data_IF_657782386557
#
_entry.id   IF_657782386557
#
_cell.length_a   1.000
_cell.length_b   1.000
_cell.length_c   1.000
_cell.angle_alpha   90.00
_cell.angle_beta   90.00
_cell.angle_gamma   90.00
#
_symmetry.space_group_name_H-M   'P 1'
#
loop_
_entity.id
_entity.type
_entity.pdbx_description
1 polymer ?
#
# COMPACT_ATOMS: atom_id res chain seq x y z
N UNK A 1 29.44 -1.06 17.15
CA UNK A 1 29.14 -2.08 18.40
C UNK A 1 28.68 -0.79 19.42
N UNK A 2 27.90 -1.07 20.46
CA UNK A 2 27.39 -0.38 21.08
C UNK A 2 27.67 -1.21 22.29
N UNK A 3 28.24 -0.68 23.03
CA UNK A 3 28.27 -1.76 24.32
C UNK A 3 27.47 -1.87 25.23
N UNK A 4 27.03 -2.48 26.12
CA UNK A 4 26.10 -3.01 27.23
C UNK A 4 25.35 -1.92 27.97
N UNK A 5 26.52 -0.84 28.18
CA UNK A 5 26.22 0.83 28.77
C UNK A 5 24.86 1.30 27.88
N UNK A 6 24.87 0.97 26.46
CA UNK A 6 23.25 1.47 25.64
C UNK A 6 22.10 1.05 26.22
N UNK A 7 22.03 -0.09 26.58
CA UNK A 7 20.56 -0.55 26.84
C UNK A 7 19.79 -0.03 27.54
N UNK A 8 18.73 0.19 27.80
CA UNK A 8 17.59 1.03 28.28
C UNK A 8 17.22 0.54 29.80
N UNK A 9 17.98 -0.67 30.44
CA UNK A 9 18.37 -1.13 31.63
C UNK A 9 19.48 -0.50 32.20
N UNK A 10 20.86 -0.52 31.31
CA UNK A 10 22.03 0.68 31.91
C UNK A 10 21.75 1.99 32.08
N UNK A 11 20.72 2.39 31.01
CA UNK A 11 20.67 3.94 31.33
C UNK A 11 19.65 4.09 32.69
N UNK A 12 18.68 3.38 32.54
CA UNK A 12 17.91 3.77 33.93
C UNK A 12 18.73 3.84 35.06
N UNK A 13 19.47 2.68 35.24
CA UNK A 13 20.49 1.91 36.57
C UNK A 13 21.13 3.01 36.75
N UNK A 14 21.89 4.20 35.46
CA UNK A 14 22.98 5.66 35.50
C UNK A 14 22.00 6.71 35.80
N UNK A 15 20.42 6.20 35.48
CA UNK A 15 19.69 7.19 36.21
C UNK A 15 19.48 7.16 37.36
N UNK A 16 19.17 5.88 38.03
CA UNK A 16 18.71 5.92 39.51
C UNK A 16 20.18 5.90 40.56
N UNK A 17 21.06 6.23 39.97
CA UNK A 17 22.34 6.17 40.52
C UNK A 17 22.83 7.74 40.56
N UNK A 18 22.70 8.40 39.34
CA UNK A 18 22.58 9.73 39.42
C UNK A 18 21.82 10.71 40.01
N UNK A 19 20.43 10.09 40.44
CA UNK A 19 19.60 10.90 40.85
C UNK A 19 19.07 10.66 42.10
N UNK A 20 19.31 9.53 43.01
CA UNK A 20 19.54 8.74 43.92
C UNK A 20 17.76 8.37 44.11
N UNK A 21 17.61 7.54 43.26
CA UNK A 21 16.21 7.18 42.73
C UNK A 21 15.98 5.98 43.02
N UNK A 22 14.78 4.99 43.86
CA UNK A 22 14.97 4.15 44.28
C UNK A 22 13.61 3.46 43.41
N UNK A 23 13.53 2.00 42.28
CA UNK A 23 12.39 1.95 41.83
C UNK A 23 11.25 1.25 42.83
N UNK A 24 10.24 1.93 42.74
CA UNK A 24 9.17 1.53 43.02
C UNK A 24 8.79 0.09 42.98
N UNK A 25 8.17 -0.78 44.25
CA UNK A 25 8.26 -1.91 44.55
C UNK A 25 6.48 -1.61 45.29
N UNK A 26 6.30 -2.56 44.34
CA UNK A 26 4.57 -2.83 44.63
C UNK A 26 4.39 -4.24 45.45
N UNK A 27 3.76 -4.03 46.61
CA UNK A 27 3.08 -4.91 47.89
C UNK A 27 4.15 -4.13 49.00
N UNK A 28 5.33 -3.63 49.17
CA UNK A 28 6.25 -3.06 50.20
C UNK A 28 5.01 -1.68 50.75
N UNK A 29 4.84 -1.86 51.90
CA UNK A 29 4.03 -0.43 52.69
C UNK A 29 5.39 0.53 53.04
N UNK A 30 5.44 1.88 52.60
CA UNK A 30 6.15 2.38 52.60
C UNK A 30 5.15 3.40 54.08
N UNK A 31 5.90 3.69 54.42
CA UNK A 31 5.42 4.17 56.15
C UNK A 31 6.33 5.45 55.64
N UNK A 32 5.31 6.88 56.73
CA UNK A 32 5.97 7.99 56.71
C UNK A 32 6.96 8.28 57.61
N UNK A 33 8.10 7.46 57.76
CA UNK A 33 9.30 7.29 58.48
C UNK A 33 10.45 6.50 57.66
N UNK A 34 10.21 5.70 56.44
CA UNK A 34 10.89 5.02 55.67
C UNK A 34 12.11 5.15 54.96
N UNK A 35 13.32 4.73 54.90
CA UNK A 35 14.78 5.36 54.28
C UNK A 35 14.26 6.13 53.03
N UNK A 36 12.87 5.49 52.17
CA UNK A 36 12.50 5.91 50.76
C UNK A 36 11.39 7.30 51.21
N UNK A 37 11.44 7.86 52.26
CA UNK A 37 11.08 9.33 52.14
C UNK A 37 12.32 10.23 52.56
N UNK A 38 13.61 10.08 52.35
CA UNK A 38 14.56 10.62 51.65
C UNK A 38 14.85 10.70 50.85
N UNK A 39 14.27 9.41 50.21
CA UNK A 39 14.77 9.75 48.44
C UNK A 39 13.83 9.98 47.83
N UNK A 40 12.29 9.90 48.23
CA UNK A 40 11.16 10.74 47.48
C UNK A 40 11.56 11.99 47.23
N UNK A 41 12.38 12.61 48.30
CA UNK A 41 12.41 13.86 47.72
C UNK A 41 13.44 14.12 46.33
N UNK A 42 13.86 13.24 45.36
CA UNK A 42 14.11 13.02 44.38
C UNK A 42 14.21 12.13 43.27
N UNK A 43 12.69 11.53 43.58
CA UNK A 43 12.24 10.99 42.47
C UNK A 43 11.75 9.58 42.95
N UNK A 44 10.58 9.14 41.95
CA UNK A 44 10.43 7.32 42.53
C UNK A 44 10.31 6.92 40.40
N UNK A 45 11.06 5.73 40.47
CA UNK A 45 11.15 5.06 39.23
C UNK A 45 10.15 4.17 38.85
N UNK A 46 9.01 3.90 38.18
CA UNK A 46 8.46 3.33 38.02
C UNK A 46 8.42 2.05 36.71
N UNK A 47 9.04 0.92 37.44
CA UNK A 47 8.92 -0.22 36.82
C UNK A 47 8.17 -0.74 35.75
N UNK A 48 6.90 -0.19 35.78
CA UNK A 48 5.34 -0.59 34.90
C UNK A 48 4.26 0.25 34.78
N UNK A 49 3.59 0.61 34.19
CA UNK A 49 2.50 1.67 33.84
C UNK A 49 1.83 1.18 34.86
N UNK A 50 1.15 0.44 35.15
CA UNK A 50 0.06 -0.12 36.02
C UNK A 50 0.11 0.93 37.74
N UNK A 51 1.52 0.56 37.96
CA UNK A 51 2.30 1.21 39.24
C UNK A 51 1.56 2.97 39.13
N UNK A 52 1.64 3.63 38.72
CA UNK A 52 1.45 4.73 38.34
C UNK A 52 0.38 5.71 38.99
N UNK A 53 -0.69 5.12 39.25
CA UNK A 53 -1.39 5.88 39.95
C UNK A 53 -1.39 5.33 41.57
N UNK A 54 -0.39 4.58 42.06
CA UNK A 54 -0.50 4.18 43.38
C UNK A 54 1.06 5.03 43.77
N UNK A 55 1.92 5.13 42.76
CA UNK A 55 2.78 5.84 42.88
C UNK A 55 2.40 7.53 42.94
N UNK A 56 2.02 7.80 42.19
CA UNK A 56 1.92 9.52 42.04
C UNK A 56 1.19 9.74 43.00
N UNK A 57 0.13 8.46 43.98
CA UNK A 57 -0.83 8.92 45.39
C UNK A 57 0.41 9.01 46.15
N UNK A 58 1.32 8.05 46.48
CA UNK A 58 2.53 8.33 47.26
C UNK A 58 2.94 9.78 47.45
N UNK A 59 3.68 9.83 46.10
CA UNK A 59 4.23 11.15 46.46
C UNK A 59 2.98 12.43 46.52
N UNK A 60 1.96 12.53 46.25
CA UNK A 60 0.97 13.36 46.96
C UNK A 60 1.11 13.84 48.20
N UNK A 61 0.83 12.69 48.46
CA UNK A 61 0.37 12.59 50.23
C UNK A 61 1.98 12.97 50.44
N UNK A 62 3.17 12.20 50.47
CA UNK A 62 4.20 12.86 51.20
C UNK A 62 4.85 14.39 50.92
N UNK A 63 4.12 15.01 49.69
CA UNK A 63 4.24 16.69 49.38
C UNK A 63 3.02 17.33 49.97
N UNK A 64 2.19 16.11 50.73
CA UNK A 64 1.24 17.67 51.31
C UNK A 64 0.16 17.56 50.61
N UNK A 65 0.05 17.33 49.10
CA UNK A 65 -0.61 18.18 48.30
C UNK A 65 -2.33 16.84 48.15
N UNK A 66 -3.17 18.30 48.63
CA UNK A 66 -4.19 17.46 48.62
C UNK A 66 -4.68 17.00 47.37
N UNK A 67 -6.01 15.49 46.58
CA UNK A 67 -5.83 15.21 45.81
C UNK A 67 -7.19 15.25 45.28
N UNK A 68 -7.37 16.49 44.64
CA UNK A 68 -8.89 16.89 44.05
C UNK A 68 -8.69 16.25 42.92
N UNK A 69 -8.26 14.72 42.69
CA UNK A 69 -8.46 14.65 41.21
C UNK A 69 -9.87 14.13 41.08
N UNK A 70 -10.59 14.70 39.83
CA UNK A 70 -11.81 14.42 39.33
C UNK A 70 -11.92 13.00 39.37
N UNK A 71 -12.89 12.25 39.72
CA UNK A 71 -12.76 10.38 39.82
C UNK A 71 -12.69 10.56 38.32
N UNK A 72 -11.38 9.77 38.06
CA UNK A 72 -10.81 9.82 36.27
C UNK A 72 -12.48 9.32 35.63
N UNK A 73 -12.79 10.02 34.62
CA UNK A 73 -13.91 9.50 33.82
C UNK A 73 -13.64 7.97 33.09
N UNK A 74 -14.57 6.99 33.36
CA UNK A 74 -13.80 6.07 32.71
C UNK A 74 -13.12 5.93 31.57
N UNK A 75 -11.93 5.61 31.68
CA UNK A 75 -11.41 5.20 30.26
C UNK A 75 -11.79 4.42 29.38
N UNK A 76 -12.25 5.56 28.30
CA UNK A 76 -13.31 4.83 27.10
C UNK A 76 -11.47 4.34 26.39
N UNK A 77 -11.58 2.72 26.39
CA UNK A 77 -11.11 1.97 25.44
C UNK A 77 -11.59 2.46 23.94
N UNK A 78 -10.63 2.42 23.19
CA UNK A 78 -10.82 2.55 21.57
C UNK A 78 -11.90 1.52 21.10
N UNK A 79 -13.13 1.26 20.07
CA UNK A 79 -13.73 0.44 19.93
C UNK A 79 -13.56 -0.73 18.98
N UNK A 80 -12.18 -0.41 18.37
CA UNK A 80 -11.36 -1.62 17.87
C UNK A 80 -10.98 -2.65 18.90
N UNK A 81 -11.11 -2.79 19.87
CA UNK A 81 -11.18 -4.08 20.93
C UNK A 81 -12.67 -4.64 20.79
N UNK A 82 -12.57 -5.97 19.93
CA UNK A 82 -13.16 -7.10 19.38
C UNK A 82 -13.58 -7.41 20.88
N UNK A 83 -15.10 -7.65 20.61
CA UNK A 83 -16.46 -8.36 21.32
C UNK A 83 -15.18 -9.09 22.63
N UNK A 84 -15.53 -9.49 23.65
CA UNK A 84 -15.12 -9.86 25.14
C UNK A 84 -15.17 -11.06 24.40
N UNK A 85 -16.37 -11.51 24.67
CA UNK A 85 -17.03 -13.11 23.81
C UNK A 85 -16.41 -13.69 22.86
N UNK A 86 -16.49 -12.98 21.66
CA UNK A 86 -15.47 -13.49 20.26
C UNK A 86 -14.34 -13.52 21.08
N UNK A 87 -13.78 -13.00 21.46
CA UNK A 87 -12.13 -13.25 22.05
C UNK A 87 -11.81 -14.21 23.02
N UNK A 88 -13.10 -14.69 23.67
CA UNK A 88 -12.75 -15.68 24.58
C UNK A 88 -13.36 -17.10 23.87
N UNK A 89 -13.76 -17.05 23.14
CA UNK A 89 -14.50 -18.26 22.00
C UNK A 89 -13.09 -18.59 21.66
N UNK A 90 -12.43 -17.61 21.13
CA UNK A 90 -11.12 -18.05 19.96
C UNK A 90 -9.86 -18.18 20.69
N UNK A 91 -9.51 -17.57 22.10
CA UNK A 91 -8.34 -18.23 22.84
C UNK A 91 -8.14 -19.45 23.36
N UNK A 92 -7.20 -20.32 22.72
CA UNK A 92 -7.04 -21.64 23.42
C UNK A 92 -6.94 -21.81 25.21
N UNK A 93 -7.60 -22.65 25.72
CA UNK A 93 -8.02 -22.84 27.11
C UNK A 93 -6.31 -22.71 27.57
N UNK A 94 -5.34 -22.63 27.29
CA UNK A 94 -4.34 -22.45 28.54
C UNK A 94 -3.74 -21.17 28.22
N UNK A 95 -4.60 -20.20 27.00
CA UNK A 95 -4.01 -18.96 27.58
C UNK A 95 -5.27 -18.21 28.51
N UNK A 96 -6.71 -18.65 28.43
CA UNK A 96 -7.64 -18.13 29.46
C UNK A 96 -7.43 -18.16 30.54
N UNK A 97 -6.17 -19.51 31.17
CA UNK A 97 -5.74 -19.46 32.41
C UNK A 97 -5.29 -18.30 32.96
N UNK A 98 -4.70 -17.15 32.34
CA UNK A 98 -4.22 -15.99 32.68
C UNK A 98 -5.11 -14.95 32.64
N UNK A 99 -6.41 -14.80 32.33
CA UNK A 99 -7.49 -13.88 32.81
C UNK A 99 -7.88 -14.16 34.12
N UNK A 100 -7.42 -14.52 34.77
CA UNK A 100 -7.88 -14.98 36.57
C UNK A 100 -6.64 -14.01 37.08
N UNK A 101 -5.50 -13.22 36.51
CA UNK A 101 -4.76 -12.40 36.49
C UNK A 101 -4.93 -10.65 36.80
N UNK A 102 -6.02 -10.14 35.85
CA UNK A 102 -6.35 -9.19 36.09
C UNK A 102 -6.92 -8.68 37.48
N UNK A 103 -6.49 -8.17 38.25
CA UNK A 103 -7.07 -7.91 39.62
C UNK A 103 -8.14 -6.86 39.79
N UNK A 104 -8.90 -7.59 40.74
CA UNK A 104 -10.12 -7.69 40.45
C UNK A 104 -11.14 -5.81 40.18
N UNK A 105 -10.71 -5.45 40.66
CA UNK A 105 -11.25 -3.91 40.78
C UNK A 105 -11.04 -3.32 39.05
N UNK A 106 -10.07 -3.87 38.87
CA UNK A 106 -9.67 -3.54 37.19
C UNK A 106 -10.71 -4.35 36.06
N UNK A 107 -10.75 -5.99 36.48
CA UNK A 107 -11.40 -6.52 35.87
C UNK A 107 -12.68 -5.73 35.53
N UNK A 108 -13.44 -5.40 36.66
CA UNK A 108 -14.98 -5.09 36.65
C UNK A 108 -15.19 -4.09 35.70
N UNK A 109 -14.32 -2.74 35.73
CA UNK A 109 -14.18 -1.99 34.90
C UNK A 109 -14.03 -2.46 33.99
N UNK A 110 -12.99 -2.69 33.32
CA UNK A 110 -12.90 -3.62 31.63
C UNK A 110 -14.37 -3.76 31.17
N UNK A 111 -15.00 -5.24 32.15
CA UNK A 111 -16.49 -5.26 31.35
C UNK A 111 -17.56 -4.59 31.70
N UNK A 112 -17.64 -3.41 32.31
CA UNK A 112 -18.29 -2.55 32.26
C UNK A 112 -18.16 -1.32 31.14
N UNK A 113 -17.03 -1.03 30.98
CA UNK A 113 -16.59 -0.47 30.14
C UNK A 113 -16.69 -0.91 28.83
N UNK A 114 -16.17 -2.15 28.60
CA UNK A 114 -16.81 -3.02 27.28
C UNK A 114 -18.46 -3.31 27.13
N UNK A 115 -19.07 -3.08 27.75
CA UNK A 115 -20.39 -3.17 27.61
C UNK A 115 -20.97 -1.87 27.24
N UNK A 116 -20.88 -0.78 28.11
CA UNK A 116 -20.81 0.28 27.46
C UNK A 116 -20.51 1.00 26.33
N UNK A 117 -19.11 0.85 25.98
CA UNK A 117 -18.46 0.80 24.52
C UNK A 117 -18.88 0.43 23.21
N UNK A 118 -19.40 -1.26 23.94
CA UNK A 118 -20.23 -1.61 22.99
C UNK A 118 -21.50 -2.05 22.38
N UNK A 119 -22.15 -2.06 23.77
CA UNK A 119 -23.27 -1.15 23.77
C UNK A 119 -24.25 -0.48 22.65
N UNK A 120 -23.00 0.75 22.69
CA UNK A 120 -23.12 1.80 21.84
C UNK A 120 -23.24 2.05 20.44
N UNK A 121 -22.53 0.50 19.71
CA UNK A 121 -22.11 0.47 18.54
C UNK A 121 -22.98 -0.56 17.70
N UNK A 122 -23.09 -0.15 16.29
CA UNK A 122 -24.09 -1.26 15.61
C UNK A 122 -23.17 -2.40 16.03
N UNK A 123 -23.86 -3.45 16.49
CA UNK A 123 -22.15 -4.67 16.41
C UNK A 123 -21.60 -4.74 15.22
N UNK A 124 -19.97 -4.61 15.17
CA UNK A 124 -19.39 -4.79 14.08
C UNK A 124 -19.28 -6.05 13.61
N UNK A 125 -19.96 -6.57 12.43
CA UNK A 125 -19.92 -7.90 11.99
C UNK A 125 -18.99 -8.24 12.26
N UNK A 126 -18.74 -9.66 12.86
CA UNK A 126 -17.27 -10.45 13.02
C UNK A 126 -16.63 -10.66 11.70
N UNK A 127 -15.48 -10.28 12.18
CA UNK A 127 -14.39 -10.14 10.59
C UNK A 127 -14.39 -11.81 10.60
N UNK A 128 -15.19 -12.04 9.62
CA UNK A 128 -15.47 -13.47 9.06
C UNK A 128 -14.08 -13.88 8.52
N UNK A 129 -12.94 -14.25 8.57
CA UNK A 129 -11.89 -15.44 7.82
C UNK A 129 -12.92 -15.37 6.47
N UNK A 130 -13.76 -14.91 5.78
CA UNK A 130 -14.48 -15.70 4.75
C UNK A 130 -13.48 -14.69 3.59
N UNK A 131 -13.41 -15.32 2.77
CA UNK A 131 -12.63 -14.82 1.14
C UNK A 131 -13.27 -14.94 0.30
N UNK A 132 -13.90 -14.70 -1.23
CA UNK A 132 -14.18 -14.86 -2.24
C UNK A 132 -13.16 -15.67 -2.69
N UNK A 133 -11.85 -15.11 -2.89
CA UNK A 133 -10.55 -15.02 -3.72
C UNK A 133 -10.18 -16.42 -3.35
N UNK A 134 -9.96 -16.62 -2.04
CA UNK A 134 -9.23 -17.75 -1.86
C UNK A 134 -9.94 -18.45 -1.00
N UNK A 135 -10.20 -19.83 -0.73
CA UNK A 135 -11.02 -20.68 -0.05
C UNK A 135 -9.72 -22.05 0.20
N UNK A 136 -9.67 -22.76 1.69
CA UNK A 136 -9.38 -23.97 2.39
C UNK A 136 -10.35 -24.47 2.91
N UNK A 137 -10.47 -25.92 2.32
CA UNK A 137 -11.62 -27.27 3.20
C UNK A 137 -10.80 -28.24 3.92
N UNK A 138 -9.55 -27.48 4.51
CA UNK A 138 -8.11 -29.03 4.76
C UNK A 138 -8.03 -30.25 4.00
N UNK A 139 -8.41 -30.20 2.75
CA UNK A 139 -7.93 -30.52 1.82
C UNK A 139 -7.40 -29.96 0.69
N UNK A 140 -8.27 -29.29 -0.17
CA UNK A 140 -8.11 -28.42 -1.22
C UNK A 140 -7.99 -27.48 -1.06
N UNK A 141 -6.89 -26.67 -1.63
CA UNK A 141 -6.72 -24.73 -1.56
C UNK A 141 -7.24 -24.47 -2.88
N UNK A 142 -8.07 -23.56 -2.86
CA UNK A 142 -9.13 -22.67 -3.69
C UNK A 142 -8.36 -22.06 -4.04
N UNK A 143 -8.64 -20.71 -5.40
CA UNK A 143 -8.52 -19.73 -5.78
C UNK A 143 -9.29 -19.28 -7.03
N UNK A 144 -10.24 -18.62 -6.98
CA UNK A 144 -11.46 -17.89 -7.05
C UNK A 144 -12.39 -19.44 -7.33
N UNK A 145 -12.58 -20.45 -6.50
CA UNK A 145 -13.32 -21.98 -6.78
C UNK A 145 -12.48 -22.40 -7.50
N UNK A 146 -11.45 -22.32 -8.55
CA UNK A 146 -10.35 -23.33 -9.20
C UNK A 146 -9.08 -24.22 -8.20
N UNK A 147 -8.93 -25.15 -8.13
CA UNK A 147 -7.78 -25.85 -7.42
C UNK A 147 -6.43 -25.32 -7.77
N UNK A 148 -5.95 -24.81 -6.33
CA UNK A 148 -4.80 -24.30 -6.26
C UNK A 148 -3.87 -25.36 -6.97
N UNK A 149 -3.35 -26.66 -6.57
CA UNK A 149 -2.92 -27.64 -7.56
C UNK A 149 -3.20 -27.88 -8.58
N UNK A 150 -4.53 -27.90 -9.57
CA UNK A 150 -4.93 -27.98 -10.66
C UNK A 150 -3.82 -26.94 -11.80
N UNK A 151 -4.06 -25.52 -10.84
CA UNK A 151 -3.51 -24.43 -11.93
C UNK A 151 -1.83 -24.40 -11.79
N UNK A 152 -1.15 -25.48 -10.69
CA UNK A 152 -0.09 -25.76 -10.32
C UNK A 152 0.61 -26.33 -11.44
N UNK A 153 -0.24 -27.51 -12.03
CA UNK A 153 0.17 -28.44 -13.06
C UNK A 153 0.01 -27.92 -14.29
N UNK A 154 -1.34 -27.28 -14.40
CA UNK A 154 -1.29 -26.87 -15.96
C UNK A 154 -1.60 -25.46 -16.34
N UNK A 155 -1.45 -24.35 -15.07
CA UNK A 155 -1.69 -22.86 -15.60
C UNK A 155 0.28 -22.32 -15.51
N UNK A 156 0.12 -21.18 -16.04
CA UNK A 156 1.25 -20.21 -15.20
C UNK A 156 1.09 -19.09 -14.17
N UNK A 157 2.16 -19.14 -13.81
CA UNK A 157 1.92 -17.99 -12.82
C UNK A 157 1.25 -16.65 -12.86
N UNK A 158 1.04 -16.32 -14.27
CA UNK A 158 0.20 -14.57 -14.62
C UNK A 158 -1.04 -15.44 -14.94
N UNK A 159 -1.98 -16.68 -15.48
CA UNK A 159 -3.25 -16.78 -15.61
C UNK A 159 -3.28 -17.15 -14.38
N UNK A 160 -2.89 -17.43 -13.24
CA UNK A 160 -3.35 -17.90 -11.94
C UNK A 160 -3.56 -16.33 -11.26
N UNK A 161 -1.93 -15.65 -11.31
CA UNK A 161 -2.25 -14.07 -10.77
C UNK A 161 -3.77 -13.68 -11.36
N UNK A 162 -4.02 -13.24 -12.75
CA UNK A 162 -5.18 -13.01 -13.56
C UNK A 162 -6.22 -13.45 -12.77
N UNK A 163 -6.35 -14.71 -12.92
CA UNK A 163 -7.54 -15.28 -12.12
C UNK A 163 -7.98 -14.70 -11.17
N UNK A 164 -6.97 -14.97 -10.26
CA UNK A 164 -7.40 -14.25 -8.35
C UNK A 164 -7.18 -12.67 -8.95
N UNK A 165 -7.22 -12.18 -10.01
CA UNK A 165 -7.46 -10.37 -9.44
C UNK A 165 -8.98 -10.61 -10.37
N UNK A 166 -8.89 -10.75 -11.29
CA UNK A 166 -10.42 -10.91 -11.85
C UNK A 166 -11.58 -11.47 -11.87
N UNK A 167 -11.50 -12.88 -11.42
CA UNK A 167 -12.28 -13.76 -10.86
C UNK A 167 -12.81 -14.89 -12.43
N UNK A 168 -11.88 -14.18 -13.17
CA UNK A 168 -11.57 -15.39 -14.26
C UNK A 168 -10.64 -15.79 -15.36
N UNK A 169 -10.65 -16.70 -15.89
CA UNK A 169 -9.62 -17.24 -16.73
C UNK A 169 -9.48 -16.58 -17.52
N UNK A 170 -8.32 -15.70 -18.06
CA UNK A 170 -7.79 -14.71 -18.93
C UNK A 170 -7.47 -16.00 -20.45
N UNK A 171 -7.35 -15.41 -22.11
CA UNK A 171 -6.75 -15.89 -23.34
C UNK A 171 -5.63 -16.48 -22.94
N UNK A 172 -4.57 -17.43 -23.69
CA UNK A 172 -3.14 -17.28 -23.21
C UNK A 172 -2.41 -16.11 -23.69
N UNK A 173 -2.58 -15.56 -24.75
CA UNK A 173 -2.46 -13.88 -25.03
C UNK A 173 -2.68 -12.88 -24.46
N UNK A 174 -3.72 -12.89 -23.81
CA UNK A 174 -3.75 -12.20 -22.49
C UNK A 174 -2.83 -12.28 -21.15
N UNK A 175 -2.44 -13.20 -20.84
CA UNK A 175 -1.61 -13.52 -20.28
C UNK A 175 -0.10 -13.30 -20.56
N UNK A 176 -0.29 -13.55 -21.93
CA UNK A 176 0.99 -13.60 -22.77
C UNK A 176 1.41 -11.59 -22.70
N UNK A 177 0.68 -10.74 -23.07
CA UNK A 177 0.78 -9.60 -22.50
C UNK A 177 1.07 -9.09 -21.57
N UNK A 178 0.20 -9.45 -20.41
CA UNK A 178 0.34 -9.22 -18.97
C UNK A 178 1.82 -9.47 -18.73
N UNK A 179 2.61 -10.38 -18.93
CA UNK A 179 3.78 -11.34 -18.86
C UNK A 179 4.86 -9.92 -19.08
N UNK A 180 4.39 -9.57 -20.60
CA UNK A 180 5.26 -8.66 -21.13
C UNK A 180 5.17 -7.24 -19.79
N UNK A 181 4.16 -6.76 -19.79
CA UNK A 181 4.13 -5.91 -18.66
C UNK A 181 5.05 -6.06 -17.49
N UNK A 182 4.25 -7.15 -16.68
CA UNK A 182 5.58 -7.80 -15.84
C UNK A 182 6.96 -7.47 -16.06
N UNK A 183 7.78 -7.55 -16.94
CA UNK A 183 9.20 -7.89 -16.92
C UNK A 183 9.39 -6.54 -17.19
N UNK A 184 8.64 -5.56 -17.91
CA UNK A 184 8.93 -4.16 -18.56
C UNK A 184 8.89 -3.14 -17.14
N UNK A 185 8.07 -3.85 -16.19
CA UNK A 185 7.86 -3.27 -14.92
C UNK A 185 9.03 -3.93 -14.25
N UNK A 186 9.93 -4.55 -14.10
CA UNK A 186 11.03 -4.98 -13.29
C UNK A 186 12.20 -3.81 -13.33
N UNK A 187 12.78 -3.03 -13.74
CA UNK A 187 13.21 -2.05 -14.22
C UNK A 187 13.37 -0.95 -15.22
N UNK A 188 13.46 0.17 -15.01
CA UNK A 188 14.01 1.21 -14.90
C UNK A 188 15.06 2.27 -14.91
N UNK A 189 15.65 1.67 -14.45
CA UNK A 189 16.99 2.31 -14.09
C UNK A 189 17.59 2.57 -12.89
N UNK A 190 18.29 2.24 -12.39
CA UNK A 190 18.93 2.51 -10.85
C UNK A 190 19.00 3.54 -10.33
N UNK A 191 18.02 5.03 -11.09
CA UNK A 191 17.95 6.26 -10.39
C UNK A 191 16.21 6.19 -10.51
N UNK A 192 16.03 5.70 -10.65
CA UNK A 192 14.39 5.42 -10.65
C UNK A 192 13.75 6.01 -8.67
N UNK A 193 13.00 6.24 -8.31
CA UNK A 193 12.47 6.45 -6.78
C UNK A 193 12.33 5.01 -5.84
N UNK A 194 11.66 4.33 -6.84
CA UNK A 194 11.76 2.85 -6.33
C UNK A 194 13.08 2.24 -6.07
N UNK A 195 13.66 1.83 -7.14
CA UNK A 195 14.98 1.76 -6.95
C UNK A 195 16.19 2.24 -5.97
N UNK A 196 15.87 3.60 -5.88
CA UNK A 196 16.75 4.30 -4.49
C UNK A 196 16.37 3.94 -3.23
N UNK A 197 15.04 4.15 -3.30
CA UNK A 197 14.27 3.20 -2.09
C UNK A 197 14.44 2.00 -1.71
N UNK A 198 14.68 1.00 -2.30
CA UNK A 198 15.39 -0.14 -2.33
C UNK A 198 16.81 -0.17 -1.84
N UNK A 199 17.55 0.60 -2.66
CA UNK A 199 19.33 0.93 -1.99
C UNK A 199 19.22 1.37 -0.98
N UNK A 200 18.14 2.52 -0.22
CA UNK A 200 18.12 3.07 0.87
C UNK A 200 18.19 2.76 2.05
N UNK A 201 17.00 1.39 1.59
CA UNK A 201 16.42 0.71 2.99
C UNK A 201 17.67 -0.16 2.85
N UNK A 202 18.39 -0.96 1.99
CA UNK A 202 19.34 -2.24 2.03
C UNK A 202 20.18 -1.32 2.41
N UNK A 203 20.61 -0.19 2.78
CA UNK A 203 22.38 0.43 3.03
C UNK A 203 21.57 0.41 5.04
N UNK A 204 20.09 0.35 5.21
CA UNK A 204 20.00 0.86 6.51
C UNK A 204 19.93 -0.55 7.05
N UNK A 205 20.39 -1.92 6.67
CA UNK A 205 20.62 -2.82 6.78
C UNK A 205 19.29 -3.79 7.12
N UNK A 206 18.14 -3.57 5.94
CA UNK A 206 16.70 -4.17 6.38
C UNK A 206 16.75 -5.44 5.70
N UNK A 207 15.94 -6.33 6.19
CA UNK A 207 15.93 -7.32 5.75
C UNK A 207 14.96 -7.41 3.84
N UNK A 208 15.05 -8.31 3.06
CA UNK A 208 14.33 -7.96 1.48
C UNK A 208 12.82 -7.64 1.94
N UNK A 209 12.23 -8.31 2.50
CA UNK A 209 10.38 -8.01 2.75
C UNK A 209 10.63 -6.37 2.97
N UNK A 210 11.19 -5.90 3.96
CA UNK A 210 11.01 -4.98 4.86
C UNK A 210 11.68 -3.84 3.50
N UNK A 211 12.56 -3.67 2.50
CA UNK A 211 12.89 -3.55 1.56
C UNK A 211 11.83 -3.37 0.54
N UNK A 212 11.25 -4.55 0.23
CA UNK A 212 10.63 -4.85 -1.04
C UNK A 212 9.17 -3.09 -0.15
N UNK A 213 8.84 -3.81 0.69
CA UNK A 213 8.08 -2.84 1.01
C UNK A 213 8.34 -1.27 1.45
N UNK A 214 9.53 -0.54 0.96
CA UNK A 214 9.99 0.21 0.77
C UNK A 214 9.87 0.64 -0.21
N UNK A 215 10.09 0.17 -1.22
CA UNK A 215 9.92 0.28 -2.44
C UNK A 215 8.57 0.03 -2.98
N UNK A 216 7.39 -0.57 -2.21
CA UNK A 216 6.23 -0.16 -2.65
C UNK A 216 5.85 1.26 -2.30
N UNK A 217 5.94 0.94 -1.30
CA UNK A 217 5.61 2.48 -0.40
C UNK A 217 6.24 3.98 -0.73
N UNK A 218 7.63 4.07 -2.45
CA UNK A 218 7.79 4.72 -2.79
C UNK A 218 7.38 5.16 -4.62
N UNK A 219 5.79 3.76 -4.44
CA UNK A 219 5.06 3.78 -5.64
C UNK A 219 3.73 4.77 -5.74
N UNK A 220 3.86 5.85 -6.58
CA UNK A 220 3.04 7.07 -6.57
C UNK A 220 2.16 7.55 -7.72
N UNK A 221 1.32 8.42 -7.16
CA UNK A 221 1.28 9.67 -8.70
C UNK A 221 2.10 10.14 -9.75
N UNK A 222 3.55 10.52 -9.46
CA UNK A 222 4.82 10.47 -9.92
C UNK A 222 5.29 9.59 -10.62
N UNK A 223 5.45 8.17 -10.25
CA UNK A 223 6.12 6.76 -10.20
C UNK A 223 5.27 5.46 -9.91
N UNK A 224 4.82 5.00 -11.30
CA UNK A 224 4.19 3.84 -11.35
C UNK A 224 2.70 3.65 -11.06
N UNK A 225 2.04 5.36 -10.52
CA UNK A 225 0.71 4.87 -10.09
C UNK A 225 -0.04 5.74 -11.74
N UNK A 226 0.14 5.93 -12.23
CA UNK A 226 -0.30 6.70 -13.75
C UNK A 226 -1.25 5.88 -14.45
N UNK A 227 -0.92 4.22 -14.63
CA UNK A 227 -2.15 3.60 -14.94
C UNK A 227 -3.36 3.54 -14.54
N UNK A 228 -3.67 3.98 -13.05
CA UNK A 228 -4.95 4.18 -12.31
C UNK A 228 -6.32 5.04 -13.51
N UNK A 229 -4.78 6.57 -13.49
CA UNK A 229 -5.58 7.57 -14.30
C UNK A 229 -5.87 6.99 -15.74
N UNK A 230 -4.96 6.12 -15.85
CA UNK A 230 -5.38 6.04 -17.60
C UNK A 230 -6.33 4.71 -17.65
N UNK A 231 -6.38 4.26 -17.08
CA UNK A 231 -7.61 3.53 -16.98
C UNK A 231 -9.16 4.31 -16.87
N UNK A 232 -9.33 4.84 -16.06
CA UNK A 232 -10.27 6.13 -15.35
C UNK A 232 -10.63 6.83 -16.82
N UNK A 233 -8.97 7.58 -17.54
CA UNK A 233 -9.22 8.28 -18.51
C UNK A 233 -9.97 7.78 -19.48
N UNK A 234 -9.74 6.51 -20.17
CA UNK A 234 -10.04 5.64 -21.51
C UNK A 234 -11.41 5.13 -21.24
N UNK A 235 -11.82 4.59 -20.17
CA UNK A 235 -13.38 4.69 -19.89
C UNK A 235 -14.23 5.70 -19.55
N UNK A 236 -13.40 7.13 -19.20
CA UNK A 236 -14.25 8.42 -19.89
C UNK A 236 -14.67 8.74 -21.10
N UNK A 237 -13.64 8.57 -21.91
CA UNK A 237 -13.32 8.56 -23.33
C UNK A 237 -14.36 7.58 -24.00
N UNK A 238 -14.12 6.37 -23.61
CA UNK A 238 -14.90 5.11 -24.24
C UNK A 238 -16.24 5.09 -24.06
N UNK A 239 -16.97 6.03 -22.76
CA UNK A 239 -18.03 5.86 -21.99
C UNK A 239 -18.82 5.55 -22.77
N UNK A 240 -19.52 6.26 -24.27
CA UNK A 240 -20.29 6.62 -25.17
C UNK A 240 -20.40 5.69 -26.50
N UNK A 241 -19.22 4.93 -26.21
CA UNK A 241 -18.82 3.98 -27.55
C UNK A 241 -19.38 2.26 -27.21
N UNK A 242 -19.94 1.93 -28.86
CA UNK A 242 -19.92 0.75 -28.62
C UNK A 242 -19.43 -0.58 -29.15
N UNK A 243 -18.45 -1.14 -28.33
CA UNK A 243 -17.69 -1.30 -28.35
C UNK A 243 -17.71 -3.31 -27.72
N UNK A 244 -17.52 -3.89 -28.65
CA UNK A 244 -17.52 -5.19 -28.08
C UNK A 244 -16.41 -6.06 -27.88
N UNK A 245 -15.51 -6.04 -28.61
CA UNK A 245 -14.39 -7.05 -28.61
C UNK A 245 -12.79 -5.53 -28.83
N UNK A 246 -12.46 -5.03 -27.69
CA UNK A 246 -11.43 -4.29 -27.40
C UNK A 246 -10.06 -5.02 -28.52
N UNK A 247 -10.18 -6.33 -28.46
CA UNK A 247 -8.79 -7.10 -29.14
C UNK A 247 -9.17 -7.11 -30.63
N UNK A 248 -10.33 -7.21 -31.26
CA UNK A 248 -10.76 -6.83 -32.78
C UNK A 248 -10.08 -5.94 -33.73
N UNK A 249 -8.98 -6.42 -34.75
CA UNK A 249 -8.79 -4.92 -35.72
C UNK A 249 -10.11 -4.89 -36.17
N UNK A 250 -11.07 -5.45 -36.42
CA UNK A 250 -12.45 -5.26 -36.81
C UNK A 250 -13.42 -4.20 -35.85
N UNK A 251 -13.00 -3.94 -34.84
CA UNK A 251 -13.59 -3.24 -34.14
C UNK A 251 -15.12 -1.76 -34.89
N UNK A 252 -14.96 -1.59 -35.61
CA UNK A 252 -16.27 -1.00 -36.50
C UNK A 252 -16.20 0.88 -35.61
N UNK A 253 -14.71 1.23 -35.23
CA UNK A 253 -14.73 2.41 -34.67
C UNK A 253 -14.19 3.43 -34.89
N UNK A 254 -14.89 4.76 -35.37
CA UNK A 254 -13.92 5.60 -35.72
C UNK A 254 -13.17 6.26 -35.24
N UNK A 255 -11.99 5.49 -34.55
CA UNK A 255 -10.86 6.17 -33.80
C UNK A 255 -10.50 7.64 -34.02
N UNK A 256 -10.28 7.85 -35.27
CA UNK A 256 -9.67 9.26 -36.25
C UNK A 256 -11.02 10.07 -35.32
N UNK A 257 -12.15 10.36 -35.11
CA UNK A 257 -13.17 10.96 -34.72
C UNK A 257 -13.52 11.06 -33.22
N UNK A 258 -12.85 10.09 -32.61
CA UNK A 258 -12.71 10.01 -31.23
C UNK A 258 -11.60 10.31 -30.62
N UNK A 259 -10.82 10.74 -31.56
CA UNK A 259 -9.42 11.78 -30.89
C UNK A 259 -9.87 12.75 -31.26
N UNK A 260 -10.34 13.14 -32.35
CA UNK A 260 -11.06 14.56 -32.55
C UNK A 260 -11.92 14.97 -31.46
N UNK A 261 -12.54 14.85 -31.13
CA UNK A 261 -14.01 15.10 -29.90
C UNK A 261 -13.26 15.34 -28.73
N UNK A 262 -11.87 13.97 -28.44
CA UNK A 262 -11.13 14.08 -26.93
C UNK A 262 -10.01 14.89 -26.88
N UNK A 263 -9.53 15.96 -28.23
CA UNK A 263 -8.56 16.93 -28.58
C UNK A 263 -9.10 18.37 -28.35
N UNK A 264 -10.11 17.94 -29.18
CA UNK A 264 -11.68 19.35 -28.36
C UNK A 264 -11.61 19.74 -27.13
N UNK A 265 -11.73 18.34 -26.53
CA UNK A 265 -12.44 18.64 -25.40
C UNK A 265 -11.13 18.98 -24.50
N UNK A 266 -9.97 18.36 -24.59
CA UNK A 266 -8.67 18.70 -24.23
C UNK A 266 -8.24 19.97 -24.58
N UNK A 267 -8.51 20.79 -25.59
CA UNK A 267 -7.92 21.92 -25.82
C UNK A 267 -8.43 23.18 -24.86
N UNK A 268 -10.01 22.91 -24.89
CA UNK A 268 -10.93 23.68 -24.53
C UNK A 268 -10.66 23.77 -23.22
N UNK A 269 -10.09 22.87 -22.32
CA UNK A 269 -9.86 22.82 -20.79
C UNK A 269 -8.21 23.60 -20.61
N UNK A 270 -7.61 23.52 -21.20
CA UNK A 270 -6.39 23.65 -21.83
C UNK A 270 -6.49 25.48 -21.55
N UNK A 271 -6.90 26.08 -22.59
CA UNK A 271 -7.24 27.19 -22.62
C UNK A 271 -7.81 27.87 -21.49
N UNK A 272 -9.15 27.67 -21.09
CA UNK A 272 -9.96 28.19 -20.03
C UNK A 272 -8.90 28.10 -18.99
N UNK A 273 -8.30 27.02 -18.58
CA UNK A 273 -7.22 26.65 -16.88
C UNK A 273 -6.62 28.04 -17.44
N UNK A 274 -5.62 27.85 -18.36
CA UNK A 274 -4.60 29.39 -18.77
C UNK A 274 -5.03 30.67 -18.46
N UNK A 275 -6.42 31.31 -19.16
CA UNK A 275 -6.93 32.43 -19.13
C UNK A 275 -7.23 32.52 -17.77
N UNK A 276 -7.93 31.53 -16.96
CA UNK A 276 -7.56 31.83 -15.55
C UNK A 276 -6.87 31.98 -14.47
N UNK A 277 -5.24 31.31 -15.21
CA UNK A 277 -4.55 31.11 -14.19
C UNK A 277 -4.04 30.00 -13.61
N UNK A 278 -5.22 28.96 -13.83
CA UNK A 278 -5.06 27.80 -12.89
C UNK A 278 -4.50 26.53 -13.32
N UNK A 279 -4.17 25.72 -12.44
CA UNK A 279 -4.14 24.40 -13.18
C UNK A 279 -4.74 23.10 -13.65
N UNK A 280 -4.49 22.73 -14.65
CA UNK A 280 -5.30 21.50 -15.29
C UNK A 280 -4.49 20.10 -15.59
N UNK A 281 -6.09 19.17 -15.59
CA UNK A 281 -5.52 17.99 -15.44
C UNK A 281 -4.88 17.48 -17.27
N UNK A 282 -3.49 17.03 -16.91
CA UNK A 282 -3.09 16.33 -18.31
C UNK A 282 -3.51 15.53 -18.38
N UNK A 283 -3.35 14.90 -20.15
CA UNK A 283 -3.89 13.29 -20.37
C UNK A 283 -2.67 12.78 -19.60
N UNK A 284 -3.31 11.54 -18.85
CA UNK A 284 -2.42 10.50 -18.30
C UNK A 284 -1.29 9.87 -19.18
N UNK A 285 -0.55 9.36 -19.13
CA UNK A 285 0.67 8.04 -19.96
C UNK A 285 1.04 9.01 -21.06
N UNK A 286 0.95 10.05 -21.29
CA UNK A 286 1.46 10.85 -22.94
C UNK A 286 2.95 11.52 -22.12
N UNK A 287 4.10 11.18 -22.41
CA UNK A 287 5.37 11.44 -22.33
C UNK A 287 5.64 10.53 -21.77
N UNK A 288 7.54 10.67 -21.58
CA UNK A 288 8.24 9.97 -20.70
C UNK A 288 9.31 11.08 -20.16
N UNK A 289 9.55 10.78 -18.91
CA UNK A 289 11.04 11.60 -18.68
C UNK A 289 12.40 11.55 -18.95
N UNK A 290 12.75 10.40 -19.68
CA UNK A 290 13.53 10.00 -20.42
C UNK A 290 13.59 10.14 -21.82
N UNK A 291 12.87 9.20 -22.29
CA UNK A 291 12.66 9.26 -23.61
C UNK A 291 11.87 10.55 -24.56
N UNK A 292 12.01 11.11 -24.39
CA UNK A 292 12.28 12.91 -24.80
C UNK A 292 12.92 13.54 -25.62
N UNK A 293 14.05 13.36 -26.29
CA UNK A 293 15.20 13.82 -27.14
C UNK A 293 14.55 14.30 -28.68
N UNK A 294 13.84 13.06 -29.18
CA UNK A 294 13.44 12.93 -30.72
C UNK A 294 12.40 13.19 -30.91
N UNK A 295 12.39 14.33 -32.28
CA UNK A 295 10.74 14.48 -32.60
C UNK A 295 9.72 13.93 -32.51
N UNK A 296 10.08 12.27 -32.51
CA UNK A 296 8.83 11.07 -32.31
C UNK A 296 9.65 10.62 -30.78
N UNK A 297 9.17 10.42 -29.85
CA UNK A 297 9.21 9.74 -28.71
C UNK A 297 8.34 8.70 -28.42
N UNK A 298 9.21 7.55 -28.16
CA UNK A 298 8.45 6.20 -28.07
C UNK A 298 9.30 5.44 -26.51
N UNK A 299 8.45 4.89 -26.34
CA UNK A 299 9.20 4.14 -24.72
C UNK A 299 9.65 2.19 -25.23
N UNK A 300 10.59 1.71 -25.41
CA UNK A 300 10.86 0.87 -26.32
C UNK A 300 10.30 -0.22 -25.39
N UNK A 301 10.09 -0.32 -23.84
CA UNK A 301 9.09 -1.38 -23.64
C UNK A 301 7.78 -1.41 -24.21
N UNK A 302 7.37 -0.21 -24.12
CA UNK A 302 5.56 -0.02 -25.10
C UNK A 302 5.25 -0.32 -26.18
N UNK A 303 6.40 -0.18 -27.18
CA UNK A 303 6.92 -0.68 -27.91
C UNK A 303 6.95 -2.34 -28.11
N UNK A 304 7.49 -2.60 -27.98
CA UNK A 304 7.47 -4.22 -27.31
C UNK A 304 5.86 -5.07 -27.51
N UNK A 305 5.13 -4.54 -26.70
CA UNK A 305 3.72 -4.60 -26.62
C UNK A 305 3.34 -4.16 -27.57
N UNK A 306 3.25 -3.43 -27.91
CA UNK A 306 2.55 -2.61 -29.56
C UNK A 306 3.17 -4.26 -30.57
N UNK A 307 4.09 -4.16 -30.60
CA UNK A 307 5.14 -5.03 -31.82
C UNK A 307 4.68 -6.19 -31.82
N UNK A 308 4.22 -6.94 -29.97
CA UNK A 308 3.82 -8.13 -29.99
C UNK A 308 2.53 -8.42 -30.94
N UNK A 309 1.65 -7.10 -30.17
CA UNK A 309 0.16 -7.58 -30.96
C UNK A 309 -0.25 -7.50 -32.41
N UNK A 310 0.52 -6.44 -33.17
CA UNK A 310 0.65 -6.90 -34.77
C UNK A 310 1.26 -7.76 -35.36
N UNK A 311 2.37 -8.82 -34.37
CA UNK A 311 2.81 -9.98 -34.95
C UNK A 311 1.62 -11.18 -34.54
N UNK A 312 0.87 -11.04 -33.47
CA UNK A 312 -0.53 -11.74 -33.45
C UNK A 312 -2.22 -11.56 -34.04
N UNK A 313 -1.33 -10.43 -35.16
CA UNK A 313 -2.97 -9.70 -36.00
C UNK A 313 -4.36 -9.02 -34.61
N UNK A 314 -3.37 -9.00 -33.43
CA UNK A 314 -4.31 -8.75 -32.80
C UNK A 314 -4.31 -7.30 -32.30
N UNK A 315 -5.51 -6.09 -32.32
CA UNK A 315 -5.46 -4.77 -31.71
C UNK A 315 -5.46 -4.65 -30.43
N UNK A 316 -5.45 -3.70 -30.08
CA UNK A 316 -5.39 -3.11 -28.99
C UNK A 316 -5.93 -1.24 -29.00
N UNK A 317 -7.39 -1.50 -28.65
CA UNK A 317 -8.20 -0.01 -28.94
C UNK A 317 -7.51 0.90 -28.75
N UNK A 318 -7.16 0.84 -26.93
CA UNK A 318 -7.45 1.54 -25.84
C UNK A 318 -5.73 2.13 -26.43
N UNK A 319 -4.72 1.30 -26.62
CA UNK A 319 -3.46 1.32 -27.20
C UNK A 319 -3.36 2.17 -28.39
N UNK A 320 -3.93 1.63 -29.48
CA UNK A 320 -4.29 2.63 -30.59
C UNK A 320 -4.96 4.17 -30.39
N UNK A 321 -6.04 4.43 -30.01
CA UNK A 321 -6.60 5.45 -29.53
C UNK A 321 -5.25 6.27 -28.78
N UNK A 322 -4.31 6.24 -28.60
CA UNK A 322 -3.52 6.70 -27.49
C UNK A 322 -2.28 7.02 -28.59
N UNK A 323 -1.89 5.79 -29.22
CA UNK A 323 -0.86 6.60 -30.49
C UNK A 323 -1.28 7.64 -31.42
N UNK A 324 -2.87 7.46 -32.22
CA UNK A 324 -3.84 8.35 -32.53
C UNK A 324 -4.08 9.86 -31.52
N UNK A 325 -4.32 9.80 -30.71
CA UNK A 325 -3.77 10.80 -29.76
C UNK A 325 -2.78 11.56 -29.87
N UNK A 326 -1.71 10.95 -29.52
CA UNK A 326 -0.41 11.41 -29.55
C UNK A 326 0.56 12.03 -30.87
N UNK A 327 0.01 11.82 -32.13
CA UNK A 327 -0.17 12.00 -33.19
C UNK A 327 -1.02 13.67 -33.49
N UNK A 328 -2.06 13.37 -33.43
CA UNK A 328 -3.11 14.30 -32.78
C UNK A 328 -3.03 15.87 -32.10
N UNK A 329 -2.60 15.47 -31.21
CA UNK A 329 -2.02 16.56 -30.08
C UNK A 329 -0.45 17.00 -30.95
N UNK A 330 0.30 16.94 -31.81
CA UNK A 330 1.13 17.01 -32.50
C UNK A 330 0.76 18.10 -33.68
N UNK A 331 -0.29 17.61 -34.58
CA UNK A 331 -0.60 18.28 -35.70
C UNK A 331 -1.69 19.51 -35.25
N UNK A 332 -1.80 19.58 -33.90
CA UNK A 332 -2.61 20.99 -33.81
C UNK A 332 -1.75 21.87 -32.67
N UNK A 333 -0.88 21.44 -33.00
CA UNK A 333 0.44 22.60 -32.31
C UNK A 333 0.17 22.65 -30.42
N UNK A 334 -0.63 21.28 -29.83
CA UNK A 334 -0.51 21.07 -28.07
C UNK A 334 0.69 20.79 -27.76
N UNK A 335 1.53 19.88 -28.81
CA UNK A 335 2.56 19.07 -28.61
C UNK A 335 3.77 19.74 -29.72
N UNK A 336 4.72 19.90 -29.16
CA UNK A 336 6.27 20.04 -30.10
C UNK A 336 6.84 18.85 -30.99
N UNK A 337 6.10 17.79 -30.30
CA UNK A 337 6.85 16.48 -30.63
C UNK A 337 5.65 15.36 -30.59
N UNK A 338 5.64 14.48 -30.86
CA UNK A 338 4.63 13.16 -31.10
C UNK A 338 5.30 12.53 -29.35
N UNK A 339 4.69 12.68 -28.44
CA UNK A 339 4.83 12.24 -26.72
C UNK A 339 4.75 10.58 -26.84
N UNK A 340 5.27 10.15 -26.37
CA UNK A 340 5.56 8.39 -26.02
C UNK A 340 4.03 7.99 -25.32
N UNK A 341 3.65 7.16 -25.90
CA UNK A 341 2.81 6.59 -24.93
C UNK A 341 3.71 5.68 -23.63
N UNK A 342 3.91 5.89 -22.27
CA UNK A 342 4.72 5.60 -21.62
C UNK A 342 3.92 4.18 -20.99
N UNK A 343 4.66 3.22 -20.52
CA UNK A 343 4.74 1.72 -20.04
C UNK A 343 3.38 1.52 -19.42
N UNK A 344 3.00 2.51 -18.35
CA UNK A 344 1.99 2.82 -17.71
C UNK A 344 0.68 2.91 -18.33
N UNK A 345 0.60 3.48 -19.48
CA UNK A 345 -0.21 3.75 -20.53
C UNK A 345 -0.61 2.06 -21.24
N UNK A 346 0.18 1.50 -21.60
CA UNK A 346 0.30 0.06 -22.11
C UNK A 346 -0.52 -0.71 -21.32
N UNK A 347 0.16 -0.73 -19.80
CA UNK A 347 -0.30 -1.64 -18.59
C UNK A 347 -1.93 -1.48 -19.00
N UNK A 348 -2.19 0.20 -18.50
CA UNK A 348 -3.58 0.49 -18.33
C UNK A 348 -4.22 -0.33 -19.91
N UNK A 349 -4.01 0.14 -21.20
CA UNK A 349 -4.46 -0.81 -21.78
C UNK A 349 -4.80 -1.95 -22.16
N UNK A 350 -4.11 -2.83 -21.72
CA UNK A 350 -3.96 -3.94 -21.62
C UNK A 350 -5.10 -4.73 -21.07
N UNK A 351 -4.76 -3.68 -19.17
CA UNK A 351 -5.78 -4.12 -18.29
C UNK A 351 -6.86 -3.90 -18.71
N UNK A 352 -7.15 -2.69 -19.35
CA UNK A 352 -8.79 -2.30 -19.55
C UNK A 352 -9.50 -3.36 -20.41
N UNK A 353 -8.28 -3.63 -21.67
CA UNK A 353 -9.26 -4.62 -22.67
C UNK A 353 -9.69 -6.00 -21.96
N UNK A 354 -8.30 -6.43 -20.87
CA UNK A 354 -9.24 -7.76 -20.30
C UNK A 354 -10.44 -7.64 -19.60
N UNK A 355 -10.52 -6.66 -18.94
CA UNK A 355 -11.40 -6.44 -18.20
C UNK A 355 -12.66 -5.83 -18.96
N UNK A 356 -12.78 -5.56 -20.05
CA UNK A 356 -14.24 -4.97 -20.88
C UNK A 356 -15.26 -5.32 -21.08
N UNK A 357 -15.43 -6.39 -21.04
CA UNK A 357 -16.39 -7.50 -21.16
C UNK A 357 -16.92 -7.57 -19.27
N UNK A 358 -16.38 -7.55 -18.66
CA UNK A 358 -16.83 -7.70 -17.26
C UNK A 358 -16.73 -6.55 -16.32
N UNK A 359 -16.59 -5.50 -17.21
CA UNK A 359 -17.10 -3.99 -16.82
C UNK A 359 -18.35 -3.49 -17.31
N UNK A 360 -18.39 -4.15 -18.69
CA UNK A 360 -19.71 -3.82 -19.26
C UNK A 360 -20.79 -4.51 -18.49
N UNK A 361 -20.48 -5.99 -18.00
CA UNK A 361 -21.43 -6.63 -17.56
C UNK A 361 -21.62 -6.38 -16.13
N UNK A 362 -21.01 -5.45 -15.52
CA UNK A 362 -21.08 -4.87 -14.11
C UNK A 362 -20.81 -6.00 -13.06
N UNK A 363 -19.76 -7.22 -13.39
CA UNK A 363 -19.19 -8.13 -13.02
C UNK A 363 -17.91 -7.88 -11.93
N UNK A 364 -17.06 -6.69 -12.61
CA UNK A 364 -16.15 -6.22 -11.93
C UNK A 364 -16.35 -4.46 -12.02
N UNK A 365 -15.70 -3.89 -10.72
CA UNK A 365 -15.90 -2.36 -10.72
C UNK A 365 -14.92 -1.80 -11.08
N UNK A 366 -15.04 -0.24 -11.71
CA UNK A 366 -13.98 0.88 -12.37
C UNK A 366 -12.74 0.44 -11.03
N UNK A 367 -13.10 0.51 -10.34
CA UNK A 367 -11.78 0.44 -9.05
C UNK A 367 -11.21 -0.61 -9.21
N UNK A 368 -11.74 -1.70 -9.25
CA UNK A 368 -10.81 -3.11 -9.45
C UNK A 368 -10.08 -2.92 -10.44
N UNK A 369 -10.79 -2.83 -12.01
CA UNK A 369 -9.52 -2.52 -13.24
C UNK A 369 -8.40 -1.79 -12.59
N UNK A 370 -9.14 -0.50 -12.27
CA UNK A 370 -7.65 0.57 -12.04
C UNK A 370 -6.41 -0.20 -10.74
N UNK A 371 -6.84 -0.59 -9.72
CA UNK A 371 -6.43 -1.54 -9.30
C UNK A 371 -5.41 -2.79 -9.62
N UNK A 372 -6.32 -3.28 -10.61
CA UNK A 372 -5.38 -4.39 -11.52
C UNK A 372 -4.09 -3.57 -12.22
N UNK A 373 -4.43 -2.27 -12.66
CA UNK A 373 -3.27 -1.89 -13.84
C UNK A 373 -2.26 -1.44 -12.65
N UNK A 374 -2.93 -1.08 -11.59
CA UNK A 374 -1.46 -0.75 -10.25
C UNK A 374 -0.84 -2.13 -10.52
N UNK A 375 -1.15 -2.90 -9.89
CA UNK A 375 -0.97 -4.04 -9.43
C UNK A 375 -0.13 -5.08 -10.00
N UNK A 376 -0.37 -4.73 -11.32
CA UNK A 376 0.83 -5.30 -12.48
C UNK A 376 2.05 -4.54 -12.72
N UNK A 377 2.49 -3.38 -12.57
CA UNK A 377 2.99 -2.46 -12.31
C UNK A 377 3.75 -2.82 -10.79
N UNK A 378 3.56 -2.85 -9.90
CA UNK A 378 4.11 -3.13 -8.34
C UNK A 378 4.50 -4.20 -8.40
N UNK A 379 3.71 -5.57 -8.97
CA UNK A 379 4.22 -6.83 -9.06
C UNK A 379 5.46 -6.89 -9.68
N UNK A 380 5.78 -6.79 -10.96
CA UNK A 380 7.00 -6.40 -11.88
C UNK A 380 8.12 -5.83 -10.80
N UNK A 381 7.52 -4.47 -10.23
CA UNK A 381 8.40 -3.90 -9.90
C UNK A 381 9.08 -4.14 -8.27
N UNK A 382 8.45 -5.24 -7.50
CA UNK A 382 8.63 -6.06 -6.63
C UNK A 382 10.23 -6.93 -6.64
N UNK A 383 9.70 -7.78 -8.06
CA UNK A 383 10.57 -8.69 -8.40
C UNK A 383 12.27 -7.67 -8.50
N UNK A 384 11.67 -6.91 -9.57
CA UNK A 384 13.03 -5.84 -9.69
C UNK A 384 13.64 -5.49 -8.73
N UNK A 385 12.57 -5.14 -7.04
CA UNK A 385 13.28 -4.57 -5.94
C UNK A 385 14.43 -5.90 -5.45
N UNK A 386 14.00 -7.04 -5.53
CA UNK A 386 14.59 -8.21 -5.59
C UNK A 386 16.31 -7.67 -5.90
N UNK A 387 16.49 -7.94 -7.45
CA UNK A 387 17.39 -7.26 -8.10
C UNK A 387 18.17 -6.48 -7.46
N UNK A 388 17.73 -5.09 -7.40
CA UNK A 388 18.61 -4.39 -7.12
C UNK A 388 18.74 -4.45 -5.28
N UNK A 389 17.90 -5.11 -4.28
CA UNK A 389 18.68 -5.14 -3.05
C UNK A 389 19.72 -6.35 -3.03
N UNK A 390 20.03 -7.69 -3.80
CA UNK A 390 20.90 -7.99 -3.99
C UNK A 390 22.13 -7.67 -4.31
N UNK A 391 22.16 -6.94 -5.52
CA UNK A 391 23.33 -5.91 -6.65
C UNK A 391 23.48 -5.09 -5.18
N UNK A 392 22.73 -4.42 -4.22
CA UNK A 392 23.12 -3.40 -3.62
C UNK A 392 24.26 -3.88 -1.98
N UNK A 393 23.41 -5.28 -1.88
CA UNK A 393 24.59 -5.93 -0.68
C UNK A 393 25.46 -6.35 -1.15
N UNK A 394 25.71 -6.73 -2.58
CA UNK A 394 27.08 -7.39 -3.14
C UNK A 394 27.94 -6.28 -3.30
N UNK A 395 27.46 -5.33 -4.13
CA UNK A 395 28.51 -3.91 -4.72
C UNK A 395 28.08 -2.76 -4.17
N UNK A 396 27.06 -2.65 -3.46
CA UNK A 396 26.65 -0.99 -3.38
C UNK A 396 27.48 -0.61 -2.50
N UNK A 397 27.58 0.53 -2.54
CA UNK A 397 28.33 1.55 -1.41
C UNK A 397 27.28 2.36 -0.83
N UNK A 398 27.26 2.24 0.88
CA UNK A 398 26.21 2.55 1.63
C UNK A 398 25.96 3.84 1.65
N UNK A 399 24.25 3.94 1.53
CA UNK A 399 24.01 5.59 1.38
C UNK A 399 23.95 6.44 2.64
N UNK A 400 25.01 6.75 3.02
CA UNK A 400 24.84 7.84 4.80
C UNK A 400 24.28 9.20 4.19
N UNK A 401 23.11 9.53 5.01
CA UNK A 401 22.87 10.53 5.22
C UNK A 401 23.05 11.17 6.04
N UNK A 402 23.86 11.31 6.64
CA UNK A 402 24.49 12.35 7.90
C UNK A 402 25.37 12.64 7.20
N UNK A 403 26.11 12.68 6.21
CA UNK A 403 26.81 13.89 5.53
C UNK A 403 26.45 14.71 5.26
N UNK A 404 27.03 16.28 6.02
CA UNK A 404 26.08 17.12 5.43
C UNK A 404 26.81 17.65 3.94
N UNK A 405 25.15 18.52 3.01
CA UNK A 405 25.34 18.76 1.76
C UNK A 405 25.60 20.18 2.18
N UNK A 406 26.90 20.35 2.21
CA UNK A 406 27.47 21.45 1.52
C UNK A 406 26.75 22.63 0.40
#
# INVERSE_FOLDING_TARGET
MEGGETTAAAKMELFDAYFGIEPYAPGVRYGRSSALSDALGRGIRITALHHLPKAAALVCDRLGIERDYPRPKPFRLNPWFVDYKDIRSRIPSRLLLHQGTIPKPYASQVKLQTRQTLGAHPARMNMRNASRASSNDGRVTRIQGHSLEEEMRNGSFVESLLLAWTGEKVRDFEAALVEKCLIASLSNGPGTISAQATKLSTSAGNTPNTTMIATLASIGDVHGGNGRRAVEYLLGVFKSVDLEDPWSPQHGLDLPALVDREVTRFSKVRSAAKEAGADYKRIPCLGHPVFRNDPVNYDPRERVIAEHLEQQGLCNVFLEFYHLLAVRLKEIGIARNVWAVNLDGAIASVTLAICWMALREKRITVRRACDIAFMIFAVGRSAGAGAEFLDHQDHGTPMDMRIPVD
#
